data_IF_739136689258
#
_entry.id   IF_739136689258
#
_cell.length_a   1.000
_cell.length_b   1.000
_cell.length_c   1.000
_cell.angle_alpha   90.00
_cell.angle_beta   90.00
_cell.angle_gamma   90.00
#
_symmetry.space_group_name_H-M   'P 1'
#
loop_
_entity.id
_entity.type
_entity.pdbx_description
1 polymer ?
#
# COMPACT_ATOMS: atom_id res chain seq x y z
N UNK A 1 -4.11 -9.97 -14.19
CA UNK A 1 -3.96 -8.61 -13.66
C UNK A 1 -2.34 -8.47 -13.18
N UNK A 2 -1.90 -7.78 -12.89
CA UNK A 2 -0.31 -7.55 -12.55
C UNK A 2 -0.42 -7.40 -10.70
N UNK A 3 0.34 -8.35 -10.27
CA UNK A 3 0.35 -8.52 -8.74
C UNK A 3 0.79 -7.27 -8.24
N UNK A 4 1.64 -6.50 -8.97
CA UNK A 4 1.89 -5.10 -8.26
C UNK A 4 0.46 -3.75 -7.87
N UNK A 5 -0.53 -3.92 -8.40
CA UNK A 5 -1.35 -3.06 -8.71
C UNK A 5 -0.86 -1.42 -9.03
N UNK A 6 -1.81 -0.74 -8.81
CA UNK A 6 -1.39 0.91 -8.79
C UNK A 6 -2.54 2.16 -8.69
N UNK A 7 -2.01 2.93 -8.11
CA UNK A 7 -3.43 3.68 -7.60
C UNK A 7 -3.61 5.05 -8.43
N UNK A 8 -4.49 5.07 -9.26
CA UNK A 8 -4.50 5.81 -10.53
C UNK A 8 -5.52 7.86 -9.83
N UNK A 9 -5.12 8.67 -9.67
CA UNK A 9 -6.15 9.79 -9.36
C UNK A 9 -6.62 10.49 -10.50
N UNK A 10 -7.58 10.91 -11.05
CA UNK A 10 -7.82 11.79 -11.78
C UNK A 10 -8.72 12.81 -11.27
N UNK A 11 -7.86 13.89 -11.39
CA UNK A 11 -7.52 15.21 -11.14
C UNK A 11 -7.64 16.11 -12.30
N UNK A 12 -8.90 16.75 -11.96
CA UNK A 12 -9.39 17.78 -12.73
C UNK A 12 -8.12 18.95 -12.66
N UNK A 13 -7.91 19.96 -13.75
CA UNK A 13 -6.81 21.24 -13.58
C UNK A 13 -6.39 21.95 -14.57
N UNK A 14 -6.69 23.46 -14.47
CA UNK A 14 -6.33 23.83 -15.47
C UNK A 14 -7.27 23.71 -16.85
N UNK A 15 -8.22 23.23 -16.67
CA UNK A 15 -8.77 23.23 -17.38
C UNK A 15 -9.29 21.58 -18.62
N UNK A 16 -8.16 20.81 -17.74
CA UNK A 16 -8.03 19.45 -18.34
C UNK A 16 -8.12 18.32 -17.04
N UNK A 17 -8.30 16.83 -17.70
CA UNK A 17 -8.21 16.15 -16.59
C UNK A 17 -7.02 15.00 -16.50
N UNK A 18 -6.36 15.47 -15.78
CA UNK A 18 -4.99 14.87 -15.39
C UNK A 18 -4.84 13.17 -14.57
N UNK A 19 -4.68 11.73 -15.32
CA UNK A 19 -3.95 10.82 -14.93
C UNK A 19 -3.23 10.70 -14.33
N UNK A 20 -3.09 10.99 -12.88
CA UNK A 20 -1.88 11.02 -12.22
C UNK A 20 -1.96 9.68 -11.01
N UNK A 21 -0.31 8.20 -11.51
CA UNK A 21 -0.56 7.55 -10.56
C UNK A 21 0.12 8.09 -9.46
N UNK A 22 -0.23 7.60 -8.27
CA UNK A 22 0.28 7.84 -6.78
C UNK A 22 0.78 6.72 -6.50
N UNK A 23 2.33 6.65 -6.36
CA UNK A 23 2.63 5.94 -5.35
C UNK A 23 3.15 5.97 -3.96
N UNK A 24 3.63 5.15 -3.34
CA UNK A 24 3.90 5.13 -1.99
C UNK A 24 5.14 5.70 -1.93
N UNK A 25 5.95 6.37 -1.42
CA UNK A 25 7.54 7.10 -0.99
C UNK A 25 8.33 5.95 -1.03
N UNK A 26 9.75 6.67 -1.02
CA UNK A 26 10.36 5.64 -1.07
C UNK A 26 11.08 5.68 0.57
N UNK A 27 11.89 4.36 0.86
CA UNK A 27 12.09 4.17 2.13
C UNK A 27 13.72 4.97 2.18
N UNK A 28 13.89 5.51 3.30
CA UNK A 28 12.94 4.81 4.51
C UNK A 28 12.00 5.93 5.20
N UNK A 29 11.93 6.89 4.70
CA UNK A 29 10.75 8.06 4.93
C UNK A 29 9.30 7.41 5.01
N UNK A 30 8.29 6.38 5.86
CA UNK A 30 6.89 6.25 5.25
C UNK A 30 5.95 7.62 5.53
N UNK A 31 6.63 8.81 6.37
CA UNK A 31 5.78 9.49 6.41
C UNK A 31 5.83 10.66 5.37
N UNK A 32 6.34 10.69 4.60
CA UNK A 32 6.49 11.22 3.16
C UNK A 32 5.18 11.57 2.29
N UNK A 33 4.60 12.48 1.51
CA UNK A 33 3.58 12.32 0.82
C UNK A 33 3.75 11.01 -0.32
N UNK A 34 2.57 11.01 -0.95
CA UNK A 34 2.83 9.96 -2.23
C UNK A 34 2.96 10.51 -3.42
N UNK A 35 4.10 10.23 -3.76
CA UNK A 35 5.06 10.23 -5.33
C UNK A 35 3.56 10.18 -6.56
N UNK A 36 3.74 11.27 -7.60
CA UNK A 36 3.04 11.30 -8.33
C UNK A 36 3.50 11.74 -9.61
N UNK A 37 2.93 10.83 -10.91
CA UNK A 37 3.59 10.87 -11.55
C UNK A 37 2.08 10.67 -12.83
N UNK A 38 2.76 11.70 -14.04
CA UNK A 38 1.53 12.36 -14.90
C UNK A 38 1.60 10.78 -15.84
N UNK A 39 0.68 9.84 -16.18
CA UNK A 39 0.36 9.15 -17.20
C UNK A 39 -0.17 9.81 -18.70
N UNK A 40 -1.00 10.37 -17.58
CA UNK A 40 -2.17 10.78 -19.28
C UNK A 40 -2.99 12.62 -18.84
N UNK A 41 -3.08 12.85 -19.36
CA UNK A 41 -4.28 13.96 -19.47
C UNK A 41 -5.41 13.81 -21.01
N UNK A 42 -6.11 14.67 -20.42
CA UNK A 42 -7.48 14.64 -21.26
C UNK A 42 -7.87 15.92 -21.55
N UNK A 43 -7.73 16.84 -22.38
CA UNK A 43 -7.89 18.19 -22.80
C UNK A 43 -8.93 18.41 -23.79
N UNK A 44 -9.53 19.47 -23.97
CA UNK A 44 -10.49 20.15 -24.90
C UNK A 44 -9.98 20.98 -25.82
N UNK A 45 -9.74 20.89 -26.93
CA UNK A 45 -9.29 22.11 -27.74
C UNK A 45 -9.85 22.13 -29.02
N UNK A 46 -10.70 23.36 -28.95
CA UNK A 46 -11.25 23.85 -30.47
C UNK A 46 -12.39 22.50 -30.57
N UNK A 47 -13.35 22.24 -29.47
CA UNK A 47 -14.38 21.67 -29.58
C UNK A 47 -13.92 20.04 -29.68
N UNK A 48 -12.46 19.62 -29.70
CA UNK A 48 -12.26 18.20 -29.77
C UNK A 48 -11.39 17.51 -28.47
N UNK A 49 -11.98 16.42 -28.30
CA UNK A 49 -11.56 16.21 -26.88
C UNK A 49 -10.62 15.32 -27.50
N UNK A 50 -9.09 16.06 -26.91
CA UNK A 50 -7.54 14.98 -26.54
C UNK A 50 -7.07 14.12 -25.71
N UNK A 51 -6.64 13.47 -25.96
CA UNK A 51 -6.01 12.25 -25.03
C UNK A 51 -4.54 12.07 -25.28
N UNK A 52 -3.79 12.40 -24.08
CA UNK A 52 -2.71 12.40 -24.28
C UNK A 52 -1.63 11.43 -23.23
N UNK A 53 -0.74 10.47 -23.88
CA UNK A 53 0.29 9.53 -22.70
C UNK A 53 1.49 10.61 -22.64
N UNK A 54 1.80 10.94 -21.60
CA UNK A 54 2.94 11.53 -20.89
C UNK A 54 3.69 10.79 -20.26
N UNK A 55 3.65 9.06 -20.56
CA UNK A 55 4.41 8.26 -19.88
C UNK A 55 5.89 8.07 -21.34
N UNK A 56 7.00 7.83 -20.91
CA UNK A 56 7.97 7.60 -21.73
C UNK A 56 9.27 8.80 -21.03
N UNK A 57 10.59 8.60 -22.10
CA UNK A 57 11.96 9.53 -21.64
C UNK A 57 10.81 11.08 -21.91
N UNK A 58 11.31 12.33 -20.55
CA UNK A 58 10.94 13.39 -21.42
C UNK A 58 9.80 13.84 -20.58
N UNK A 59 9.07 12.83 -20.94
CA UNK A 59 7.24 13.40 -20.56
C UNK A 59 6.97 14.41 -21.88
N UNK A 60 7.45 13.44 -23.47
CA UNK A 60 6.88 14.39 -24.16
C UNK A 60 5.65 13.56 -24.59
N UNK A 61 4.35 14.75 -24.81
CA UNK A 61 3.44 14.14 -24.93
C UNK A 61 3.17 13.56 -26.42
N UNK A 62 2.13 12.45 -26.56
CA UNK A 62 1.83 11.86 -27.36
C UNK A 62 0.08 10.92 -27.38
N UNK A 63 -0.34 10.82 -28.23
CA UNK A 63 -1.69 10.40 -28.82
C UNK A 63 -1.82 9.05 -27.98
N UNK A 64 -2.94 8.61 -27.27
CA UNK A 64 -3.46 8.05 -26.83
C UNK A 64 -5.04 7.68 -26.66
N UNK A 65 -5.62 6.54 -26.47
CA UNK A 65 -7.03 6.44 -26.06
C UNK A 65 -7.64 6.12 -25.06
N UNK A 66 -8.36 6.76 -23.90
CA UNK A 66 -8.68 6.77 -22.55
C UNK A 66 -10.39 6.53 -23.17
N UNK A 67 -10.87 5.77 -22.31
CA UNK A 67 -12.73 5.21 -22.60
C UNK A 67 -13.06 4.27 -21.30
N UNK A 68 -14.38 4.39 -20.75
CA UNK A 68 -14.99 3.80 -20.65
C UNK A 68 -15.23 2.13 -21.33
N UNK A 69 -15.51 1.19 -20.40
CA UNK A 69 -16.06 -0.27 -21.28
C UNK A 69 -17.66 -0.13 -21.34
N UNK A 70 -17.95 -0.40 -22.11
CA UNK A 70 -19.34 -0.13 -22.98
C UNK A 70 -19.81 -1.33 -21.60
N UNK A 71 -21.21 -0.77 -21.00
CA UNK A 71 -21.91 -2.21 -19.98
C UNK A 71 -21.30 -1.44 -18.41
N UNK A 72 -20.34 -0.79 -18.47
CA UNK A 72 -19.37 -1.24 -17.01
C UNK A 72 -18.32 0.22 -17.14
N UNK A 73 -19.48 1.31 -16.42
CA UNK A 73 -18.82 2.41 -16.18
C UNK A 73 -17.78 2.88 -14.76
N UNK A 74 -17.38 1.60 -14.19
CA UNK A 74 -16.54 1.34 -13.25
C UNK A 74 -14.87 0.99 -13.86
N UNK A 75 -14.67 0.54 -15.13
CA UNK A 75 -13.78 -0.08 -16.16
C UNK A 75 -13.24 1.08 -17.00
N UNK A 76 -12.18 1.57 -16.93
CA UNK A 76 -11.55 2.69 -17.86
C UNK A 76 -10.55 2.05 -18.25
N UNK A 77 -9.91 1.84 -19.83
CA UNK A 77 -8.99 1.56 -20.64
C UNK A 77 -8.32 2.61 -20.64
N UNK A 78 -6.87 2.28 -20.68
CA UNK A 78 -5.93 3.66 -21.69
C UNK A 78 -4.70 2.24 -22.82
N UNK A 79 -5.19 2.99 -23.70
CA UNK A 79 -4.56 2.28 -24.85
C UNK A 79 -3.10 3.46 -25.43
N UNK A 80 -1.82 3.32 -25.65
CA UNK A 80 -0.84 4.09 -25.66
C UNK A 80 -0.80 4.07 -27.47
N UNK A 81 -1.26 5.20 -28.44
CA UNK A 81 -0.78 5.10 -29.82
C UNK A 81 0.77 4.63 -30.49
N UNK A 82 1.34 5.15 -29.51
CA UNK A 82 3.28 5.48 -29.73
C UNK A 82 4.33 4.94 -28.67
N UNK A 83 3.90 3.53 -29.01
CA UNK A 83 4.83 2.81 -27.55
C UNK A 83 6.46 2.85 -28.03
N UNK A 84 6.89 3.15 -29.33
CA UNK A 84 8.11 3.97 -28.98
C UNK A 84 8.44 4.91 -28.74
N UNK A 85 7.66 5.86 -28.53
CA UNK A 85 7.71 7.17 -27.64
C UNK A 85 8.34 6.61 -26.02
N UNK A 86 8.06 5.12 -25.72
CA UNK A 86 7.83 4.85 -24.15
C UNK A 86 9.51 4.43 -24.19
N UNK A 87 10.72 4.35 -25.25
CA UNK A 87 11.52 3.81 -24.82
C UNK A 87 12.46 4.79 -24.89
N UNK A 88 13.75 4.47 -23.78
CA UNK A 88 14.54 5.26 -23.85
C UNK A 88 15.85 5.33 -24.57
N UNK A 89 16.28 6.49 -25.19
CA UNK A 89 17.44 6.18 -26.41
C UNK A 89 18.39 6.08 -25.80
N UNK A 90 19.29 5.87 -24.43
CA UNK A 90 19.97 4.79 -24.18
C UNK A 90 19.68 3.86 -23.66
N UNK A 91 18.50 2.93 -24.13
CA UNK A 91 18.19 1.75 -24.69
C UNK A 91 17.90 1.36 -22.79
N UNK A 92 17.17 0.19 -22.80
CA UNK A 92 16.99 -0.37 -21.54
C UNK A 92 17.31 -0.56 -20.22
N UNK A 93 18.85 -0.64 -20.22
CA UNK A 93 19.66 -0.10 -19.58
C UNK A 93 19.09 0.94 -18.55
N UNK A 94 19.21 2.18 -19.26
CA UNK A 94 18.85 3.36 -18.90
C UNK A 94 17.30 3.48 -18.38
N UNK A 95 16.12 2.58 -18.88
CA UNK A 95 15.26 2.50 -18.78
C UNK A 95 15.13 1.88 -16.97
N UNK A 96 15.85 1.06 -16.85
CA UNK A 96 15.99 0.23 -15.59
C UNK A 96 16.50 1.43 -14.21
N UNK A 97 17.55 1.98 -15.13
CA UNK A 97 18.42 2.74 -14.03
C UNK A 97 17.92 4.08 -13.65
N UNK A 98 16.87 4.42 -14.40
CA UNK A 98 15.34 5.55 -14.07
C UNK A 98 14.52 5.25 -13.46
N UNK A 99 13.99 3.73 -13.72
CA UNK A 99 13.02 3.07 -12.86
C UNK A 99 13.62 2.95 -10.88
N UNK A 100 14.84 2.36 -11.19
CA UNK A 100 15.58 2.38 -9.78
C UNK A 100 15.51 3.55 -8.92
N UNK A 101 16.00 4.43 -9.81
CA UNK A 101 15.78 5.94 -8.78
C UNK A 101 14.21 6.32 -8.44
N UNK A 102 13.42 6.40 -9.49
CA UNK A 102 11.50 6.60 -8.87
C UNK A 102 11.42 5.63 -7.77
N UNK A 103 12.24 4.21 -7.54
CA UNK A 103 11.28 3.02 -6.82
C UNK A 103 12.51 3.43 -5.35
N UNK A 104 13.53 3.66 -5.18
CA UNK A 104 14.91 4.06 -4.73
C UNK A 104 15.49 5.41 -4.19
N UNK A 105 15.28 5.85 -2.62
CA UNK A 105 16.51 7.18 -2.68
C UNK A 105 18.24 6.35 -2.92
N UNK A 106 18.77 5.48 -2.81
CA UNK A 106 19.51 4.61 -2.97
C UNK A 106 19.92 3.56 -3.72
N UNK A 107 20.32 4.13 -5.08
CA UNK A 107 20.68 3.10 -5.72
C UNK A 107 21.89 2.19 -5.91
N UNK A 108 22.89 3.00 -5.14
CA UNK A 108 24.44 1.98 -4.38
C UNK A 108 23.81 0.91 -3.18
N UNK A 109 22.77 1.22 -2.57
CA UNK A 109 22.02 -0.38 -1.64
C UNK A 109 21.52 -0.97 -2.63
N UNK A 110 20.99 -1.19 -3.90
CA UNK A 110 20.14 -1.59 -4.46
C UNK A 110 21.12 -2.83 -5.20
N UNK A 111 22.45 -2.41 -5.56
CA UNK A 111 23.35 -2.95 -6.64
C UNK A 111 24.17 -3.44 -5.33
N UNK A 112 24.16 -3.33 -4.14
CA UNK A 112 25.06 -4.67 -3.38
C UNK A 112 24.17 -5.65 -2.53
N UNK A 113 22.48 -4.91 -2.49
CA UNK A 113 21.95 -6.45 -2.05
C UNK A 113 21.05 -7.00 -3.28
N UNK A 114 21.78 -6.89 -4.49
CA UNK A 114 20.75 -7.79 -5.47
C UNK A 114 19.18 -8.04 -5.00
N UNK A 115 18.71 -6.56 -5.41
CA UNK A 115 16.87 -6.67 -5.16
C UNK A 115 16.67 -7.11 -6.46
N UNK A 116 16.44 -8.41 -6.69
CA UNK A 116 16.05 -9.10 -8.01
C UNK A 116 15.05 -8.94 -8.01
N UNK A 117 13.91 -9.05 -6.40
CA UNK A 117 12.61 -8.39 -6.73
C UNK A 117 12.48 -7.10 -7.63
N UNK A 118 13.22 -6.06 -7.77
CA UNK A 118 13.09 -4.85 -8.29
C UNK A 118 13.13 -5.05 -9.39
N UNK A 119 13.56 -6.19 -10.05
CA UNK A 119 14.29 -6.45 -11.39
C UNK A 119 13.14 -7.07 -12.27
N UNK A 120 12.58 -7.96 -11.20
CA UNK A 120 11.23 -8.54 -11.54
C UNK A 120 10.08 -7.69 -11.78
N UNK A 121 10.31 -6.59 -10.87
CA UNK A 121 8.77 -5.44 -10.59
C UNK A 121 9.07 -4.90 -11.85
N UNK A 122 10.09 -4.09 -12.71
CA UNK A 122 10.38 -3.57 -13.83
C UNK A 122 9.78 -4.32 -14.76
N UNK A 123 10.44 -5.56 -15.31
CA UNK A 123 9.98 -6.67 -16.10
C UNK A 123 8.27 -6.77 -16.40
N UNK A 124 7.90 -7.04 -14.99
CA UNK A 124 6.44 -7.23 -15.32
C UNK A 124 5.41 -5.93 -15.17
N UNK A 125 5.97 -4.93 -14.96
CA UNK A 125 5.27 -3.52 -14.97
C UNK A 125 5.59 -3.30 -16.57
N UNK A 126 6.95 -3.55 -17.10
CA UNK A 126 7.09 -2.98 -18.60
C UNK A 126 5.98 -3.51 -19.52
N UNK A 127 5.18 -4.64 -19.10
CA UNK A 127 4.44 -5.34 -20.17
C UNK A 127 2.95 -4.09 -19.91
N UNK A 128 2.78 -3.07 -18.90
CA UNK A 128 1.69 -2.74 -19.61
C UNK A 128 1.58 -1.28 -19.64
N UNK A 129 3.20 -0.44 -19.99
CA UNK A 129 3.31 0.68 -20.22
C UNK A 129 2.43 0.76 -21.79
N UNK A 130 2.36 -0.17 -22.77
CA UNK A 130 1.57 0.09 -23.89
C UNK A 130 0.08 0.28 -23.29
N UNK A 131 -0.47 -0.30 -22.28
CA UNK A 131 -1.97 -0.27 -22.15
C UNK A 131 -2.26 -0.88 -20.69
N UNK A 132 -3.19 -0.41 -20.01
CA UNK A 132 -3.73 -0.99 -18.76
C UNK A 132 -5.20 -0.62 -18.19
N UNK A 133 -5.97 -1.68 -17.89
CA UNK A 133 -7.48 -1.37 -17.42
C UNK A 133 -7.13 -1.13 -15.80
N UNK A 134 -8.15 0.16 -15.76
CA UNK A 134 -8.05 0.78 -14.52
C UNK A 134 -9.46 0.33 -13.78
N UNK A 135 -10.20 0.18 -12.89
CA UNK A 135 -11.25 -0.30 -11.98
C UNK A 135 -11.43 0.72 -11.07
N UNK A 136 -12.24 1.36 -10.72
CA UNK A 136 -13.06 2.08 -9.56
C UNK A 136 -12.68 1.53 -8.24
N UNK A 137 -11.89 2.11 -7.53
CA UNK A 137 -11.91 2.14 -6.19
C UNK A 137 -12.77 2.87 -5.51
N UNK A 138 -13.45 2.23 -4.20
CA UNK A 138 -14.72 3.25 -3.38
C UNK A 138 -14.06 3.61 -2.24
N UNK A 139 -13.23 4.59 -1.97
CA UNK A 139 -12.40 5.08 -0.66
C UNK A 139 -13.55 5.42 0.71
N UNK A 140 -13.33 4.33 1.59
CA UNK A 140 -14.70 4.73 2.82
C UNK A 140 -13.47 5.93 3.37
N UNK A 141 -14.91 7.13 3.58
CA UNK A 141 -14.51 8.75 3.99
C UNK A 141 -14.71 8.67 5.41
N UNK A 142 -15.64 7.72 5.46
CA UNK A 142 -16.58 7.95 7.08
C UNK A 142 -15.70 6.62 7.90
N UNK A 143 -15.26 6.98 9.30
CA UNK A 143 -14.96 5.85 10.27
C UNK A 143 -15.95 5.71 11.07
N UNK A 144 -17.14 4.71 11.47
CA UNK A 144 -17.74 4.75 12.40
C UNK A 144 -17.24 4.40 13.90
N UNK A 145 -15.69 4.50 13.70
CA UNK A 145 -15.54 4.09 15.18
C UNK A 145 -14.36 4.99 14.93
N UNK A 146 -14.41 5.27 17.14
CA UNK A 146 -13.32 5.98 17.25
C UNK A 146 -11.95 5.71 16.63
N UNK A 147 -11.20 4.32 16.88
CA UNK A 147 -9.88 3.66 17.11
C UNK A 147 -9.21 4.10 16.20
N UNK A 148 -9.94 4.07 14.53
CA UNK A 148 -9.04 4.38 13.44
C UNK A 148 -9.50 5.23 12.34
N UNK A 149 -8.95 5.67 11.19
CA UNK A 149 -9.47 6.07 10.26
C UNK A 149 -9.72 5.42 9.57
N UNK A 150 -10.80 4.94 8.02
CA UNK A 150 -11.35 4.29 7.27
C UNK A 150 -10.39 5.01 5.91
N UNK A 151 -10.24 4.52 5.08
CA UNK A 151 -9.37 5.06 4.03
C UNK A 151 -7.90 4.63 3.48
N UNK A 152 -7.48 5.28 2.84
CA UNK A 152 -5.60 4.74 2.35
C UNK A 152 -4.58 4.54 3.76
N UNK A 153 -3.60 3.80 3.39
CA UNK A 153 -2.30 3.62 4.07
C UNK A 153 -1.45 3.36 3.54
N UNK A 154 -0.27 4.04 4.07
CA UNK A 154 1.12 3.59 3.79
C UNK A 154 1.87 2.55 4.36
N UNK A 155 1.76 1.38 4.14
CA UNK A 155 2.42 -0.09 4.92
C UNK A 155 3.55 -0.56 4.31
N UNK A 156 4.16 -0.16 5.61
CA UNK A 156 5.85 -0.58 5.64
C UNK A 156 6.03 -2.52 5.32
N UNK A 157 6.26 -2.87 4.26
CA UNK A 157 6.53 -4.21 4.25
C UNK A 157 7.94 -5.21 4.18
N UNK A 158 8.52 -4.21 4.66
CA UNK A 158 10.22 -4.33 5.42
C UNK A 158 10.87 -4.44 3.86
N UNK A 159 11.08 -5.90 3.44
CA UNK A 159 12.20 -5.96 2.03
C UNK A 159 11.74 -6.04 1.15
N UNK A 160 9.86 -6.02 0.96
CA UNK A 160 9.33 -5.86 0.28
C UNK A 160 8.84 -4.29 -0.27
N UNK A 161 9.00 -3.03 0.58
CA UNK A 161 9.33 -1.91 0.53
C UNK A 161 7.81 -1.73 0.82
N UNK A 162 7.57 -0.56 0.49
CA UNK A 162 6.21 0.18 0.82
C UNK A 162 5.26 -0.04 0.02
N UNK A 163 4.03 -0.13 0.40
CA UNK A 163 2.62 -0.29 0.02
C UNK A 163 1.81 0.69 -0.07
N UNK A 164 0.47 0.27 -0.50
CA UNK A 164 -0.42 1.45 -0.19
C UNK A 164 -1.84 0.37 -0.09
N UNK A 165 -2.24 0.29 1.10
CA UNK A 165 -3.72 -0.76 1.39
C UNK A 165 -4.49 -0.07 2.12
N UNK A 166 -5.91 -0.41 1.38
CA UNK A 166 -7.35 0.25 1.45
C UNK A 166 -7.75 -0.40 3.07
N UNK A 167 -8.39 0.56 3.83
CA UNK A 167 -8.51 -0.10 5.37
C UNK A 167 -10.21 0.33 5.93
N UNK A 168 -11.02 -0.38 5.50
CA UNK A 168 -12.30 -0.29 6.09
C UNK A 168 -12.68 -0.69 7.13
N UNK A 169 -14.00 -0.92 7.48
CA UNK A 169 -15.05 -1.57 8.56
C UNK A 169 -15.71 -2.70 7.75
N UNK A 170 -16.25 -3.27 8.51
CA UNK A 170 -17.01 -4.47 8.18
C UNK A 170 -18.72 -4.08 8.48
N UNK A 171 -19.67 -4.14 8.10
CA UNK A 171 -20.71 -4.07 7.99
C UNK A 171 -21.37 -3.69 9.07
N UNK A 172 -21.04 -4.47 10.13
CA UNK A 172 -21.61 -4.56 11.46
C UNK A 172 -20.41 -3.82 12.38
N UNK A 173 -19.37 -3.19 11.88
CA UNK A 173 -18.54 -2.62 12.82
C UNK A 173 -17.75 -3.57 13.07
N UNK A 174 -17.47 -4.77 13.43
CA UNK A 174 -17.21 -6.07 14.36
C UNK A 174 -15.61 -6.23 13.92
N UNK A 175 -15.05 -5.60 12.50
CA UNK A 175 -14.04 -6.13 11.89
C UNK A 175 -13.21 -4.72 11.39
N UNK A 176 -11.87 -4.60 11.27
CA UNK A 176 -11.05 -4.27 10.40
C UNK A 176 -10.73 -4.76 9.04
N UNK A 177 -11.04 -4.50 8.23
CA UNK A 177 -11.05 -4.75 6.61
C UNK A 177 -10.20 -4.69 5.94
N UNK A 178 -9.07 -4.87 5.39
CA UNK A 178 -8.05 -4.39 4.31
C UNK A 178 -7.93 -5.04 3.07
N UNK A 179 -7.09 -4.74 2.31
CA UNK A 179 -7.13 -4.86 1.15
C UNK A 179 -6.12 -3.84 0.49
N UNK A 180 -4.82 -4.88 -0.33
CA UNK A 180 -3.93 -4.07 -0.94
C UNK A 180 -4.42 -3.50 -2.06
N UNK A 181 -3.84 -2.28 -2.10
CA UNK A 181 -3.70 -1.59 -3.43
C UNK A 181 -2.31 -1.60 -4.51
N UNK A 182 -1.35 -1.63 -3.70
CA UNK A 182 -0.20 -1.68 -4.60
C UNK A 182 0.13 -3.42 -3.55
N UNK A 183 0.55 -4.44 -4.07
CA UNK A 183 1.10 -5.84 -3.63
C UNK A 183 2.31 -5.66 -4.30
N UNK A 184 2.96 -7.37 -4.34
CA UNK A 184 3.91 -7.65 -4.39
C UNK A 184 3.57 -9.00 -5.37
N UNK A 185 4.50 -9.83 -5.71
CA UNK A 185 4.28 -11.33 -6.42
C UNK A 185 3.65 -12.06 -5.34
N UNK A 186 3.71 -12.34 -3.80
CA UNK A 186 3.37 -13.12 -3.35
C UNK A 186 1.62 -12.48 -2.95
N UNK A 187 1.72 -11.19 -2.65
CA UNK A 187 0.30 -10.94 -2.19
C UNK A 187 -0.18 -9.66 -3.45
N UNK A 188 -0.95 -10.07 -4.21
CA UNK A 188 -1.48 -9.04 -4.57
C UNK A 188 -1.65 -7.90 -5.21
N UNK A 189 -1.95 -6.90 -5.44
CA UNK A 189 -2.88 -5.82 -5.19
C UNK A 189 -4.31 -6.17 -5.83
N UNK A 190 -5.33 -5.77 -5.09
CA UNK A 190 -6.73 -6.09 -5.15
C UNK A 190 -6.94 -7.56 -4.10
N UNK A 191 -6.29 -8.13 -3.48
CA UNK A 191 -5.99 -9.47 -2.09
C UNK A 191 -6.43 -8.84 -1.24
N UNK A 192 -6.80 -9.27 0.15
CA UNK A 192 -6.78 -9.59 1.71
C UNK A 192 -5.43 -8.76 2.03
N UNK A 193 -4.82 -7.52 2.68
CA UNK A 193 -3.83 -7.47 3.65
C UNK A 193 -4.54 -8.12 4.75
N UNK A 194 -5.37 -7.66 5.78
CA UNK A 194 -5.72 -7.94 6.51
C UNK A 194 -6.70 -8.37 7.25
N UNK A 195 -7.36 -8.71 8.13
CA UNK A 195 -8.86 -8.95 9.18
C UNK A 195 -8.45 -9.00 10.53
N UNK A 196 -9.16 -7.60 11.15
CA UNK A 196 -9.14 -8.05 12.41
C UNK A 196 -10.10 -7.76 13.21
N UNK A 197 -10.54 -8.54 14.16
CA UNK A 197 -11.63 -8.86 15.18
C UNK A 197 -11.71 -7.67 16.25
N UNK A 198 -12.60 -6.62 16.58
CA UNK A 198 -12.63 -5.55 17.22
C UNK A 198 -13.57 -6.05 18.22
N UNK A 199 -14.19 -7.38 18.49
CA UNK A 199 -14.87 -7.26 19.60
C UNK A 199 -14.21 -7.76 20.71
N UNK A 200 -12.97 -8.30 20.93
CA UNK A 200 -11.95 -8.76 21.67
C UNK A 200 -10.89 -8.01 22.19
N UNK A 201 -11.07 -7.20 22.66
CA UNK A 201 -9.85 -5.92 22.52
C UNK A 201 -8.83 -6.59 23.57
N UNK A 202 -7.41 -6.31 23.36
CA UNK A 202 -6.69 -7.22 24.44
C UNK A 202 -5.67 -6.14 25.02
N UNK A 203 -5.38 -6.65 26.42
CA UNK A 203 -4.60 -5.62 27.11
C UNK A 203 -3.46 -6.72 27.65
N UNK A 204 -2.42 -6.48 27.65
CA UNK A 204 -0.98 -6.49 27.88
C UNK A 204 -0.04 -5.98 28.50
N UNK A 205 0.44 -6.87 29.75
CA UNK A 205 1.94 -6.04 30.93
C UNK A 205 2.67 -6.17 30.11
N UNK A 206 4.18 -5.28 30.58
CA UNK A 206 5.26 -5.37 30.37
C UNK A 206 5.31 -6.84 30.18
N UNK A 207 5.47 -7.42 30.83
CA UNK A 207 5.97 -8.75 31.20
C UNK A 207 5.52 -10.01 30.07
N UNK A 208 4.39 -9.62 29.82
CA UNK A 208 3.86 -10.31 28.93
C UNK A 208 3.86 -10.00 27.30
N UNK A 209 5.11 -9.03 26.55
CA UNK A 209 5.31 -8.46 25.79
C UNK A 209 7.18 -9.05 25.67
N UNK A 210 7.80 -9.60 26.06
CA UNK A 210 9.10 -9.78 26.30
C UNK A 210 9.55 -10.32 25.00
N UNK A 211 8.75 -11.69 24.75
CA UNK A 211 9.24 -13.16 23.66
C UNK A 211 8.04 -12.69 22.54
N UNK A 212 7.57 -13.27 21.76
CA UNK A 212 6.74 -13.82 20.72
C UNK A 212 6.24 -14.76 21.41
N UNK A 213 7.10 -15.97 21.97
CA UNK A 213 6.41 -16.77 22.30
C UNK A 213 5.52 -16.86 23.75
N UNK A 214 5.60 -15.46 24.46
CA UNK A 214 4.57 -14.92 25.55
C UNK A 214 3.46 -14.55 25.18
N UNK A 215 4.11 -13.68 23.82
CA UNK A 215 2.75 -12.63 23.34
C UNK A 215 1.49 -13.39 22.84
N UNK A 216 1.97 -14.75 22.44
CA UNK A 216 1.23 -15.81 21.75
C UNK A 216 1.03 -16.60 22.54
N UNK A 217 0.86 -16.78 23.94
CA UNK A 217 0.40 -17.68 25.08
C UNK A 217 -1.27 -17.57 25.26
N UNK A 218 -1.82 -16.35 24.77
CA UNK A 218 -3.41 -16.58 24.78
C UNK A 218 -3.91 -16.21 25.89
N UNK A 219 -2.93 -15.92 27.11
CA UNK A 219 -3.53 -15.47 28.36
C UNK A 219 -3.22 -14.03 28.65
N UNK A 220 -4.45 -13.82 27.20
CA UNK A 220 -4.69 -12.23 27.87
C UNK A 220 -5.61 -11.82 28.06
N UNK A 221 -5.89 -10.37 28.65
CA UNK A 221 -7.48 -10.13 29.23
C UNK A 221 -7.77 -9.16 28.38
N UNK A 222 -9.01 -9.81 28.30
CA UNK A 222 -10.04 -9.24 26.88
C UNK A 222 -11.04 -8.51 27.45
N UNK A 223 -11.17 -7.54 27.18
CA UNK A 223 -12.26 -6.45 27.54
C UNK A 223 -13.76 -6.40 27.01
N UNK A 224 -14.77 -5.98 27.72
CA UNK A 224 -15.91 -6.28 26.71
C UNK A 224 -16.12 -5.15 25.95
N UNK A 225 -15.41 -4.26 25.93
CA UNK A 225 -15.74 -2.98 24.59
C UNK A 225 -14.29 -1.93 24.36
N UNK A 226 -14.42 -1.61 23.48
CA UNK A 226 -13.20 -0.89 22.59
C UNK A 226 -13.14 0.63 23.44
N UNK A 227 -15.00 1.30 23.66
CA UNK A 227 -15.04 2.62 23.88
C UNK A 227 -14.18 3.45 25.16
N UNK A 228 -13.37 2.60 25.82
CA UNK A 228 -12.83 3.01 26.90
C UNK A 228 -11.58 2.18 27.21
N UNK A 229 -10.69 2.07 26.47
CA UNK A 229 -9.58 1.57 26.57
C UNK A 229 -8.98 2.31 27.72
N UNK A 230 -8.06 1.76 28.33
CA UNK A 230 -6.99 2.72 29.29
C UNK A 230 -5.49 2.34 28.31
N UNK A 231 -5.05 3.33 27.90
CA UNK A 231 -3.62 3.21 27.38
C UNK A 231 -2.95 2.61 27.62
N UNK A 232 -1.92 1.46 27.30
CA UNK A 232 -1.15 0.50 27.95
C UNK A 232 0.20 0.29 27.14
N UNK A 233 1.65 -0.05 28.03
CA UNK A 233 2.92 0.21 27.67
C UNK A 233 3.02 -0.77 26.19
N UNK A 234 3.57 -0.47 24.98
CA UNK A 234 4.03 -0.89 24.02
C UNK A 234 5.13 -1.12 23.76
N UNK A 235 6.04 -2.79 23.90
CA UNK A 235 7.43 -3.21 23.95
C UNK A 235 7.24 -3.62 22.76
N UNK A 236 7.78 -3.72 21.80
CA UNK A 236 8.57 -4.61 21.23
C UNK A 236 8.99 -5.84 21.32
N UNK A 237 8.36 -7.30 21.33
CA UNK A 237 9.29 -8.09 21.55
C UNK A 237 11.02 -8.78 21.47
N UNK A 238 11.51 -8.84 22.21
CA UNK A 238 12.95 -9.14 21.59
C UNK A 238 13.91 -10.08 20.41
N UNK A 239 12.93 -11.03 20.26
CA UNK A 239 12.66 -12.11 19.25
C UNK A 239 12.09 -11.30 17.94
N UNK A 240 11.23 -10.03 17.53
CA UNK A 240 11.35 -9.58 17.13
C UNK A 240 11.80 -8.96 16.08
N UNK A 241 11.93 -8.80 14.31
CA UNK A 241 12.50 -8.37 13.67
C UNK A 241 11.99 -7.11 13.09
N UNK A 242 12.50 -6.23 13.32
CA UNK A 242 11.76 -4.50 12.99
C UNK A 242 13.12 -3.55 13.20
N UNK A 243 13.25 -3.36 11.61
CA UNK A 243 14.52 -2.05 11.47
C UNK A 243 13.87 -0.46 11.44
N UNK A 244 13.04 -0.45 11.27
CA UNK A 244 11.81 1.08 11.47
C UNK A 244 12.15 1.87 11.98
N UNK A 245 11.60 3.00 11.64
CA UNK A 245 11.61 4.44 12.90
C UNK A 245 11.13 4.12 14.27
N UNK A 246 10.74 4.79 15.35
CA UNK A 246 11.19 3.94 17.20
C UNK A 246 9.41 4.45 16.95
N UNK A 247 8.48 3.53 17.75
CA UNK A 247 7.02 3.92 17.83
C UNK A 247 6.83 4.65 19.33
N UNK A 248 5.52 4.63 19.09
CA UNK A 248 5.26 5.39 20.60
C UNK A 248 5.40 4.42 21.48
N UNK A 249 6.14 4.43 22.76
CA UNK A 249 6.24 3.61 24.29
C UNK A 249 4.69 3.40 24.55
N UNK A 250 4.06 3.61 24.01
CA UNK A 250 1.91 3.48 24.48
C UNK A 250 1.39 3.30 23.25
N UNK A 251 0.14 2.27 23.87
CA UNK A 251 -0.78 1.81 22.28
C UNK A 251 -2.41 2.30 23.55
N UNK A 252 -2.84 3.05 22.21
CA UNK A 252 -4.27 3.17 22.99
C UNK A 252 -5.54 1.87 22.85
N UNK A 253 -4.76 1.00 21.80
CA UNK A 253 -5.50 -0.29 21.77
C UNK A 253 -4.65 -1.31 21.06
N UNK A 254 -5.39 -2.85 21.31
CA UNK A 254 -4.57 -4.17 20.97
C UNK A 254 -6.05 -4.92 20.47
N UNK A 255 -5.36 -5.60 19.66
CA UNK A 255 -6.78 -6.42 19.06
C UNK A 255 -5.95 -7.84 18.10
N UNK A 256 -6.66 -8.99 18.46
CA UNK A 256 -6.50 -9.84 17.50
C UNK A 256 -6.91 -9.93 15.90
N UNK A 257 -6.21 -10.94 15.19
CA UNK A 257 -6.69 -10.60 13.89
C UNK A 257 -6.22 -12.03 13.02
N UNK A 258 -6.00 -11.62 11.54
CA UNK A 258 -5.61 -12.79 10.68
C UNK A 258 -4.48 -11.50 9.72
N UNK A 259 -3.36 -11.49 9.42
CA UNK A 259 -2.37 -10.88 8.54
C UNK A 259 -1.87 -11.94 7.33
N UNK A 260 -1.84 -11.31 6.01
CA UNK A 260 -1.25 -12.27 4.76
C UNK A 260 -0.26 -11.80 3.94
N UNK A 261 0.71 -12.94 4.60
CA UNK A 261 1.94 -12.31 4.15
C UNK A 261 2.72 -13.77 3.31
N UNK A 262 3.81 -13.29 3.09
CA UNK A 262 4.51 -14.57 2.17
C UNK A 262 5.05 -15.52 3.34
N UNK A 263 4.53 -17.00 3.26
CA UNK A 263 4.52 -18.06 4.10
C UNK A 263 6.14 -18.44 3.91
N UNK A 264 6.81 -18.52 5.29
CA UNK A 264 8.59 -18.60 5.01
C UNK A 264 8.71 -20.49 4.86
N UNK A 265 7.75 -21.14 4.81
CA UNK A 265 7.98 -22.33 4.17
C UNK A 265 7.28 -23.33 3.28
N UNK A 266 6.14 -22.29 2.67
CA UNK A 266 5.44 -23.00 1.48
C UNK A 266 6.07 -21.55 0.35
N UNK A 267 6.60 -20.68 0.30
CA UNK A 267 6.44 -19.85 -0.71
C UNK A 267 5.48 -19.09 -1.36
N UNK A 268 4.30 -18.92 -0.50
CA UNK A 268 2.69 -18.85 -0.75
C UNK A 268 2.59 -17.58 0.25
N UNK A 269 1.46 -16.78 -0.36
CA UNK A 269 0.81 -15.82 0.59
C UNK A 269 -0.29 -16.81 1.53
N UNK A 270 -0.29 -17.00 3.13
CA UNK A 270 -0.81 -17.37 3.87
C UNK A 270 -1.55 -16.24 4.90
N UNK A 271 -2.10 -17.11 5.85
CA UNK A 271 -3.42 -15.82 7.19
C UNK A 271 -2.64 -16.28 8.25
N UNK A 272 -1.19 -15.28 8.68
CA UNK A 272 -0.98 -15.98 10.48
C UNK A 272 -1.91 -14.80 10.88
N UNK A 273 -1.52 -15.64 12.39
CA UNK A 273 -2.43 -15.08 13.60
C UNK A 273 -1.46 -14.05 14.16
N UNK A 274 -2.10 -12.81 14.21
CA UNK A 274 -1.21 -11.10 14.58
C UNK A 274 -1.99 -10.23 15.46
N UNK A 275 -1.16 -9.88 16.66
CA UNK A 275 -2.33 -8.12 17.16
C UNK A 275 -1.74 -7.06 15.91
N UNK A 276 -3.05 -6.50 15.76
CA UNK A 276 -3.38 -5.24 15.90
C UNK A 276 -2.70 -4.49 17.00
N UNK A 277 -1.78 -3.52 16.68
CA UNK A 277 -1.67 -2.65 17.84
C UNK A 277 -1.61 -0.93 17.40
N UNK A 278 -2.51 -0.18 18.02
CA UNK A 278 -3.55 1.08 17.72
C UNK A 278 -2.68 2.27 18.38
N UNK A 279 -2.21 3.10 17.94
CA UNK A 279 -1.13 4.17 18.29
C UNK A 279 -2.37 5.22 18.63
N UNK A 280 -2.60 5.70 17.37
CA UNK A 280 -3.68 6.90 17.15
C UNK A 280 -4.36 6.24 16.28
N UNK A 281 -5.10 7.45 15.85
CA UNK A 281 -6.46 6.78 14.20
C UNK A 281 -5.79 6.58 12.93
N UNK A 282 -4.71 7.17 13.18
CA UNK A 282 -3.89 7.58 11.83
C UNK A 282 -2.54 6.74 11.47
N UNK A 283 -2.46 5.49 12.79
CA UNK A 283 -0.86 5.25 13.48
C UNK A 283 -0.88 4.03 13.93
N UNK A 284 -0.84 2.69 13.22
CA UNK A 284 -1.18 1.39 13.97
C UNK A 284 0.24 0.23 13.17
N UNK A 285 0.60 -0.04 13.77
CA UNK A 285 1.49 -1.71 13.52
C UNK A 285 0.42 -3.20 13.41
N UNK A 286 1.01 -3.79 12.98
CA UNK A 286 0.91 -5.28 12.93
C UNK A 286 2.15 -6.52 13.02
N UNK A 287 1.64 -6.90 14.29
CA UNK A 287 2.51 -7.82 15.10
C UNK A 287 2.57 -9.28 14.66
N UNK A 288 3.32 -9.78 13.44
CA UNK A 288 2.85 -11.12 13.19
C UNK A 288 3.59 -12.72 14.13
N UNK A 289 3.01 -12.85 14.67
CA UNK A 289 3.39 -14.50 15.01
C UNK A 289 4.05 -15.52 14.56
N UNK A 290 4.01 -16.15 13.50
CA UNK A 290 4.71 -16.81 12.84
C UNK A 290 6.10 -16.51 11.98
N UNK A 291 6.13 -15.11 11.56
CA UNK A 291 6.93 -14.21 10.66
C UNK A 291 8.02 -13.87 12.11
N UNK A 292 7.36 -13.20 13.74
CA UNK A 292 8.23 -12.46 14.19
C UNK A 292 8.73 -11.04 13.60
N UNK A 293 7.64 -10.44 12.80
CA UNK A 293 7.81 -8.83 11.99
C UNK A 293 6.62 -7.97 12.97
N UNK A 294 7.16 -6.64 12.37
CA UNK A 294 6.34 -5.93 12.56
C UNK A 294 5.80 -5.16 11.90
N UNK A 295 4.99 -4.72 11.56
CA UNK A 295 4.58 -3.91 10.15
C UNK A 295 4.29 -2.38 9.94
N UNK A 296 4.74 -1.70 9.87
CA UNK A 296 3.74 -0.04 10.00
C UNK A 296 2.85 0.32 9.56
N UNK A 297 1.54 1.09 9.52
CA UNK A 297 0.93 1.55 8.72
C UNK A 297 0.58 2.94 9.15
N UNK A 298 0.45 3.81 8.10
CA UNK A 298 0.55 5.05 8.10
C UNK A 298 -0.74 5.85 7.32
N UNK A 299 -1.57 6.14 7.98
CA UNK A 299 -2.77 7.27 6.82
C UNK A 299 -2.19 8.18 6.14
N UNK A 300 -3.00 8.09 4.43
CA UNK A 300 -2.66 8.95 3.67
C UNK A 300 -3.06 10.38 4.10
N UNK A 301 -2.80 11.58 3.96
CA UNK A 301 -3.49 12.56 4.34
C UNK A 301 -3.53 13.75 3.35
N UNK A 302 -3.89 12.94 2.17
CA UNK A 302 -4.15 13.42 1.05
C UNK A 302 -5.79 13.98 1.12
N UNK A 303 -6.47 15.23 1.33
CA UNK A 303 -8.00 15.55 1.22
C UNK A 303 -8.87 14.96 -0.04
N UNK A 304 -8.23 14.50 -0.88
CA UNK A 304 -8.64 14.15 -2.26
C UNK A 304 -8.22 12.97 -2.96
N UNK A 305 -8.67 11.88 -2.40
CA UNK A 305 -7.79 10.42 -3.22
C UNK A 305 -9.55 9.75 -3.71
#
# INVERSE_FOLDING_TARGET
MSPYGSLIKFEPKDGKVLGQELSAPCPPNINSPLRRKLLFSIEVEDSEVKTLCHMGPNNIPHQCNIFAVDGDKSLVKFECCVEAAHRNPGGMRREFEQFLMDESSEITEIIFTGKIELLQKFWVLKRFESGFDMVKVHIPTASPLTILDAGMYKGDYNTFGYELVLVSFSEDGDAILASKVTGDPHVSGGEKAFEINLTAPILLREDQQTTMSIVQQHQWTVVQSYEKLPEQAFIIPQDCLYEGPNFPTTCSARFHGKFQVLSPSQNTADLFDCHLIVFNRKLFTILTFETKQLYSFHHVEETSL
#
